data_IF_709984883340
#
_entry.id   IF_709984883340
#
_cell.length_a   1.000
_cell.length_b   1.000
_cell.length_c   1.000
_cell.angle_alpha   90.00
_cell.angle_beta   90.00
_cell.angle_gamma   90.00
#
_symmetry.space_group_name_H-M   'P 1'
#
loop_
_entity.id
_entity.type
_entity.pdbx_description
1 polymer ?
#
# COMPACT_ATOMS: atom_id res chain seq x y z
N UNK A 1 -60.90 -40.54 54.75
CA UNK A 1 -61.13 -39.52 53.92
C UNK A 1 -60.30 -38.10 54.62
N UNK A 2 -59.53 -37.19 53.19
CA UNK A 2 -59.80 -37.50 51.88
C UNK A 2 -58.32 -36.52 51.89
N UNK A 3 -57.27 -37.22 50.36
CA UNK A 3 -56.09 -36.47 49.89
C UNK A 3 -56.61 -35.44 48.83
N UNK A 4 -55.94 -34.28 48.86
CA UNK A 4 -55.63 -33.54 47.75
C UNK A 4 -54.25 -31.93 48.03
N UNK A 5 -53.25 -32.87 47.65
CA UNK A 5 -51.91 -32.45 46.66
C UNK A 5 -52.43 -30.73 45.89
N UNK A 6 -51.19 -30.51 45.81
CA UNK A 6 -51.39 -28.90 44.73
C UNK A 6 -49.97 -28.84 44.50
N UNK A 7 -49.34 -29.27 43.16
CA UNK A 7 -48.16 -29.09 42.62
C UNK A 7 -47.61 -27.59 42.78
N UNK A 8 -46.43 -27.71 43.00
CA UNK A 8 -45.33 -26.45 42.11
C UNK A 8 -46.14 -26.73 40.65
N UNK A 9 -46.11 -25.03 40.25
CA UNK A 9 -45.70 -24.87 38.70
C UNK A 9 -44.86 -23.12 38.69
N UNK A 10 -44.04 -23.29 38.31
CA UNK A 10 -43.29 -22.12 38.31
C UNK A 10 -43.27 -21.09 36.86
N UNK A 11 -44.43 -20.04 36.99
CA UNK A 11 -44.99 -19.68 35.52
C UNK A 11 -43.63 -18.49 35.20
N UNK A 12 -42.35 -18.58 33.98
CA UNK A 12 -41.69 -17.97 34.01
C UNK A 12 -42.63 -17.64 32.64
N UNK A 13 -43.17 -15.93 32.58
CA UNK A 13 -43.78 -15.47 31.60
C UNK A 13 -42.90 -15.38 30.53
N UNK A 14 -43.23 -15.75 29.09
CA UNK A 14 -42.25 -15.64 28.16
C UNK A 14 -42.34 -14.40 27.51
N UNK A 15 -41.19 -14.09 27.11
CA UNK A 15 -40.75 -12.63 26.48
C UNK A 15 -41.73 -12.06 25.55
N UNK A 16 -41.94 -11.23 25.56
CA UNK A 16 -43.03 -10.29 25.03
C UNK A 16 -42.03 -9.87 23.28
N UNK A 17 -42.82 -10.27 22.14
CA UNK A 17 -42.29 -9.81 20.80
C UNK A 17 -41.87 -8.08 20.59
N UNK A 18 -42.19 -7.42 21.67
CA UNK A 18 -41.80 -5.94 21.83
C UNK A 18 -40.67 -5.81 22.54
N UNK A 19 -40.47 -6.61 23.93
CA UNK A 19 -39.38 -6.78 24.48
C UNK A 19 -38.01 -7.47 23.59
N UNK A 20 -38.48 -8.34 22.97
CA UNK A 20 -37.31 -8.98 21.55
C UNK A 20 -36.31 -8.33 20.52
N UNK A 21 -37.66 -7.24 20.52
CA UNK A 21 -37.56 -6.36 19.19
C UNK A 21 -36.64 -5.17 20.05
N UNK A 22 -37.30 -5.02 20.92
CA UNK A 22 -36.32 -3.29 21.38
C UNK A 22 -35.08 -3.73 22.27
N UNK A 23 -35.03 -5.41 22.33
CA UNK A 23 -33.70 -5.56 22.50
C UNK A 23 -32.47 -6.11 21.58
N UNK A 24 -33.46 -6.93 20.72
CA UNK A 24 -32.22 -6.71 19.09
C UNK A 24 -32.09 -5.17 19.00
N UNK A 25 -32.68 -4.10 18.48
CA UNK A 25 -32.29 -2.82 18.57
C UNK A 25 -31.47 -2.49 19.64
N UNK A 26 -31.37 -2.56 20.61
CA UNK A 26 -30.47 -2.14 21.68
C UNK A 26 -28.59 -2.90 21.47
N UNK A 27 -29.02 -4.43 20.94
CA UNK A 27 -27.42 -4.72 20.68
C UNK A 27 -27.56 -4.48 19.13
N UNK A 28 -27.87 -3.91 18.76
CA UNK A 28 -27.59 -3.63 17.11
C UNK A 28 -26.64 -2.13 17.42
N UNK A 29 -27.79 -1.67 18.08
CA UNK A 29 -27.08 0.03 18.41
C UNK A 29 -25.92 -0.17 18.76
N UNK A 30 -25.60 -0.75 20.05
CA UNK A 30 -24.23 -1.25 20.92
C UNK A 30 -23.37 -1.58 19.43
N UNK A 31 -23.41 -2.80 19.28
CA UNK A 31 -22.55 -2.85 17.81
C UNK A 31 -22.26 -1.97 16.72
N UNK A 32 -22.86 -1.02 16.79
CA UNK A 32 -23.08 -0.25 15.76
C UNK A 32 -21.81 0.86 16.45
N UNK A 33 -21.50 1.29 17.62
CA UNK A 33 -20.84 2.18 18.37
C UNK A 33 -19.90 1.42 18.47
N UNK A 34 -19.13 0.07 18.41
CA UNK A 34 -18.25 -0.53 19.07
C UNK A 34 -16.94 -0.34 17.63
N UNK A 35 -17.43 -0.19 16.16
CA UNK A 35 -16.44 0.27 15.44
C UNK A 35 -16.42 1.47 14.88
N UNK A 36 -15.19 2.06 15.99
CA UNK A 36 -14.52 3.28 15.80
C UNK A 36 -13.04 2.45 15.49
N UNK A 37 -12.74 2.79 14.28
CA UNK A 37 -11.00 2.39 13.46
C UNK A 37 -10.34 3.34 14.83
N UNK A 38 -10.04 3.09 15.35
CA UNK A 38 -9.17 3.28 16.43
C UNK A 38 -7.76 3.34 15.69
N UNK A 39 -7.28 4.04 14.10
CA UNK A 39 -6.69 4.59 13.73
C UNK A 39 -5.29 5.42 14.27
N UNK A 40 -4.79 4.74 15.44
CA UNK A 40 -3.38 5.66 15.58
C UNK A 40 -2.31 5.76 14.68
N UNK A 41 -2.63 6.80 14.14
CA UNK A 41 -1.42 7.15 13.31
C UNK A 41 0.24 7.23 14.11
N UNK A 42 1.23 6.44 13.83
CA UNK A 42 2.10 6.57 14.69
C UNK A 42 2.67 7.94 15.09
N UNK A 43 2.98 8.41 16.63
CA UNK A 43 3.23 9.63 16.82
C UNK A 43 4.10 10.40 16.67
N UNK A 44 4.41 11.29 16.10
CA UNK A 44 5.91 11.57 15.20
C UNK A 44 6.73 11.57 16.60
N UNK A 45 8.13 11.22 16.26
CA UNK A 45 8.91 11.15 17.24
C UNK A 45 9.18 12.87 17.80
N UNK A 46 8.63 12.78 19.30
CA UNK A 46 8.57 14.30 19.10
C UNK A 46 10.18 15.03 20.14
N UNK A 47 11.11 14.17 20.01
CA UNK A 47 12.45 14.15 20.55
C UNK A 47 13.47 13.67 19.85
N UNK A 48 14.45 14.63 18.93
CA UNK A 48 15.35 14.04 18.15
C UNK A 48 15.57 14.84 16.63
N UNK A 49 16.34 14.31 15.72
CA UNK A 49 16.75 15.06 14.24
C UNK A 49 15.60 15.20 13.68
N UNK A 50 14.31 14.05 13.87
CA UNK A 50 13.53 13.88 12.92
C UNK A 50 11.92 13.91 13.70
N UNK A 51 12.10 14.95 15.03
CA UNK A 51 10.74 15.38 15.45
C UNK A 51 10.03 15.99 14.28
N UNK A 52 8.60 15.55 14.20
CA UNK A 52 7.60 16.00 13.10
C UNK A 52 7.59 15.42 11.87
N UNK A 53 8.54 14.79 11.34
CA UNK A 53 8.73 13.75 10.61
C UNK A 53 8.11 12.26 10.73
N UNK A 54 7.09 11.56 9.46
CA UNK A 54 6.75 10.45 9.52
C UNK A 54 7.23 9.65 8.61
N UNK A 55 7.60 8.45 8.90
CA UNK A 55 8.42 7.48 7.84
C UNK A 55 6.77 6.92 7.04
N UNK A 56 6.91 7.34 5.52
CA UNK A 56 6.87 6.39 4.41
C UNK A 56 7.32 5.68 3.77
N UNK A 57 6.91 4.54 3.12
CA UNK A 57 7.30 3.53 2.15
C UNK A 57 6.05 3.26 1.11
N UNK A 58 6.91 2.90 -0.08
CA UNK A 58 6.03 2.48 -0.74
C UNK A 58 7.56 1.41 -1.90
N UNK A 59 6.67 0.27 -2.61
CA UNK A 59 6.87 -0.93 -2.93
C UNK A 59 6.72 -0.88 -4.94
N UNK A 60 7.79 -0.50 -5.47
CA UNK A 60 7.49 -0.78 -7.05
C UNK A 60 7.80 -2.28 -7.17
N UNK A 61 6.85 -3.13 -8.23
CA UNK A 61 7.12 -4.27 -8.51
C UNK A 61 6.63 -4.76 -10.09
N UNK A 62 6.63 -3.12 -10.44
CA UNK A 62 6.95 -3.35 -11.83
C UNK A 62 7.50 -2.85 -12.79
N UNK A 63 8.65 -2.61 -12.40
CA UNK A 63 10.08 -2.27 -12.75
C UNK A 63 10.87 -3.31 -12.74
N UNK A 64 11.81 -3.31 -13.85
CA UNK A 64 13.31 -3.95 -13.94
C UNK A 64 12.89 -5.19 -13.23
N UNK A 65 12.09 -5.66 -13.11
CA UNK A 65 11.74 -7.41 -12.86
C UNK A 65 12.10 -7.78 -11.67
N UNK A 66 12.12 -6.19 -10.31
CA UNK A 66 12.46 -5.93 -9.53
C UNK A 66 11.40 -5.59 -8.36
N UNK A 67 11.78 -5.77 -6.89
CA UNK A 67 11.28 -4.81 -6.33
C UNK A 67 12.29 -3.69 -5.62
N UNK A 68 11.47 -2.69 -6.20
CA UNK A 68 12.07 -1.13 -5.66
C UNK A 68 11.18 -0.42 -3.94
N UNK A 69 11.75 -0.61 -3.31
CA UNK A 69 11.52 -0.01 -1.82
C UNK A 69 11.93 1.80 -1.85
N UNK A 70 10.84 2.57 -1.85
CA UNK A 70 11.53 3.72 -1.56
C UNK A 70 10.90 3.96 0.00
N UNK A 71 11.53 4.58 0.99
CA UNK A 71 11.67 4.80 1.92
C UNK A 71 11.89 6.01 2.31
N UNK A 72 11.25 6.58 2.87
CA UNK A 72 11.51 8.64 3.36
C UNK A 72 10.75 8.78 4.86
N UNK A 73 11.49 9.90 5.41
CA UNK A 73 10.71 10.52 6.46
C UNK A 73 10.59 11.91 5.79
N UNK A 74 8.86 12.05 6.18
CA UNK A 74 8.73 13.74 5.68
C UNK A 74 7.49 14.15 6.67
N UNK A 75 7.05 14.98 6.54
CA UNK A 75 6.25 15.66 7.31
C UNK A 75 4.64 15.87 7.10
N UNK A 76 4.85 15.45 5.65
CA UNK A 76 3.22 14.98 5.39
C UNK A 76 3.26 13.94 3.87
N UNK A 77 2.51 13.33 4.47
CA UNK A 77 2.24 12.20 3.19
C UNK A 77 2.17 12.82 1.68
N UNK A 78 2.00 14.23 1.23
CA UNK A 78 1.91 14.35 0.28
C UNK A 78 3.16 15.20 -0.21
N UNK A 79 4.66 15.25 0.72
CA UNK A 79 5.56 15.63 -0.11
C UNK A 79 6.01 14.02 -0.13
N UNK A 80 5.73 13.08 0.78
CA UNK A 80 6.32 11.61 0.31
C UNK A 80 5.44 11.19 -1.58
N UNK A 81 4.51 11.75 -1.55
CA UNK A 81 3.72 10.92 -2.56
C UNK A 81 4.51 12.10 -4.15
N UNK A 82 4.98 13.18 -3.82
CA UNK A 82 5.83 13.89 -4.70
C UNK A 82 7.06 12.99 -5.15
N UNK A 83 7.73 12.85 -3.67
CA UNK A 83 9.48 12.36 -4.30
C UNK A 83 8.48 10.61 -4.97
N UNK A 84 7.80 9.91 -4.65
CA UNK A 84 7.73 8.94 -4.89
C UNK A 84 7.52 8.78 -6.82
N UNK A 85 6.45 10.04 -7.06
CA UNK A 85 6.01 10.36 -8.35
C UNK A 85 7.60 10.52 -9.07
N UNK A 86 8.14 11.68 -8.51
CA UNK A 86 9.36 11.53 -9.22
C UNK A 86 10.57 10.44 -9.49
N UNK A 87 10.39 9.41 -8.53
CA UNK A 87 11.55 8.30 -8.36
C UNK A 87 10.85 7.11 -9.53
N UNK A 88 9.43 6.93 -9.04
CA UNK A 88 8.79 5.85 -10.53
C UNK A 88 9.01 6.66 -11.76
N UNK A 89 8.51 8.16 -11.65
CA UNK A 89 8.73 8.72 -13.51
C UNK A 89 10.46 8.21 -13.60
N UNK A 90 11.11 8.72 -13.19
CA UNK A 90 12.92 8.06 -13.40
C UNK A 90 13.12 6.70 -13.71
N UNK A 91 12.45 6.04 -12.78
CA UNK A 91 12.86 4.56 -12.36
C UNK A 91 12.14 4.31 -13.80
N UNK A 92 10.97 4.25 -14.25
CA UNK A 92 10.70 4.36 -15.67
C UNK A 92 11.27 4.48 -16.85
N UNK A 93 11.85 5.81 -16.93
CA UNK A 93 12.19 6.23 -18.24
C UNK A 93 13.65 4.81 -18.32
N UNK A 94 14.34 5.05 -17.01
CA UNK A 94 15.81 4.15 -16.56
C UNK A 94 15.30 2.81 -17.41
N UNK A 95 14.26 2.52 -17.10
CA UNK A 95 13.68 0.61 -16.93
C UNK A 95 13.46 1.12 -18.89
N UNK A 96 13.13 1.61 -19.60
CA UNK A 96 13.12 1.68 -20.80
C UNK A 96 13.97 1.59 -21.84
N UNK A 97 15.02 2.89 -21.06
CA UNK A 97 16.64 2.70 -21.15
C UNK A 97 16.98 1.68 -21.84
N UNK A 98 17.50 1.19 -20.41
CA UNK A 98 18.01 -0.17 -20.07
C UNK A 98 17.68 -1.21 -19.98
N UNK A 99 16.55 -2.04 -20.75
CA UNK A 99 15.46 -3.30 -21.12
C UNK A 99 16.21 -3.26 -22.28
N UNK A 100 16.70 -4.52 -22.01
CA UNK A 100 17.58 -5.71 -23.09
C UNK A 100 16.71 -6.85 -23.43
N UNK A 101 15.48 -6.94 -23.46
CA UNK A 101 14.74 -8.35 -23.21
C UNK A 101 13.00 -7.11 -24.18
N UNK A 102 13.11 -5.98 -24.46
CA UNK A 102 11.77 -5.72 -25.11
C UNK A 102 12.27 -4.33 -25.48
N UNK A 103 11.39 -4.00 -26.94
CA UNK A 103 11.85 -2.63 -27.89
C UNK A 103 10.49 -1.65 -27.24
N UNK A 104 11.27 -0.77 -27.14
CA UNK A 104 9.93 0.25 -26.54
C UNK A 104 10.22 1.45 -27.34
N UNK A 105 8.62 2.17 -27.64
CA UNK A 105 8.36 2.96 -28.66
C UNK A 105 9.50 4.60 -28.16
N UNK A 106 9.52 5.15 -29.16
CA UNK A 106 10.22 6.29 -28.98
C UNK A 106 11.10 6.55 -27.95
N UNK A 107 12.42 5.67 -27.72
CA UNK A 107 12.97 5.54 -26.78
C UNK A 107 14.11 4.89 -28.29
N UNK A 108 15.45 4.99 -28.13
CA UNK A 108 16.50 4.13 -28.65
C UNK A 108 17.60 3.27 -26.84
N UNK A 109 16.88 2.17 -26.71
CA UNK A 109 17.23 1.08 -25.46
C UNK A 109 18.31 0.44 -26.02
N UNK A 110 18.87 -0.07 -24.92
CA UNK A 110 20.39 -0.75 -24.98
C UNK A 110 19.93 -2.76 -25.92
N UNK A 111 18.32 -2.61 -25.73
CA UNK A 111 17.71 -3.89 -26.96
C UNK A 111 17.93 -3.91 -27.84
N UNK A 112 17.94 -2.32 -28.72
CA UNK A 112 18.04 -1.80 -30.25
C UNK A 112 19.55 -1.67 -30.58
N UNK A 113 20.58 -1.43 -29.22
CA UNK A 113 21.76 -1.20 -29.56
C UNK A 113 22.37 -2.79 -30.12
N UNK A 114 21.35 -3.68 -28.98
CA UNK A 114 22.13 -5.34 -29.46
C UNK A 114 21.68 -5.67 -30.65
N UNK A 115 20.39 -5.13 -31.02
CA UNK A 115 19.72 -5.97 -32.14
C UNK A 115 20.36 -5.16 -33.43
N UNK A 116 21.26 -3.83 -33.24
CA UNK A 116 22.07 -3.11 -34.25
C UNK A 116 23.65 -3.78 -34.38
N UNK A 117 23.79 -4.54 -33.67
CA UNK A 117 25.38 -5.31 -32.78
C UNK A 117 25.93 -5.76 -34.47
N UNK A 118 27.51 -5.09 -34.71
CA UNK A 118 28.00 -5.19 -35.86
C UNK A 118 27.21 -4.22 -37.12
N UNK A 119 26.34 -3.29 -37.10
CA UNK A 119 25.81 -2.55 -37.98
C UNK A 119 26.71 -1.11 -37.59
N UNK A 120 26.05 -0.06 -38.30
CA UNK A 120 26.36 1.36 -38.32
C UNK A 120 26.55 1.99 -36.97
N UNK A 121 26.86 2.92 -36.52
CA UNK A 121 26.80 3.39 -35.25
C UNK A 121 25.06 4.33 -34.96
N UNK A 122 24.68 3.82 -33.99
CA UNK A 122 23.55 4.09 -33.54
C UNK A 122 23.38 5.41 -32.73
N UNK A 123 22.55 7.05 -32.68
CA UNK A 123 22.55 7.42 -31.36
C UNK A 123 22.06 6.97 -30.23
N UNK A 124 22.47 7.00 -29.14
CA UNK A 124 21.79 6.64 -28.14
C UNK A 124 21.98 8.09 -27.00
N UNK A 125 20.96 8.12 -25.85
CA UNK A 125 21.09 9.03 -25.01
C UNK A 125 22.54 8.92 -24.26
N UNK A 126 22.79 10.05 -23.70
CA UNK A 126 24.01 10.16 -22.67
C UNK A 126 24.11 9.34 -21.47
N UNK A 127 22.80 8.97 -20.62
CA UNK A 127 23.08 8.04 -19.53
C UNK A 127 23.65 6.58 -20.19
N UNK A 128 23.13 5.79 -21.35
CA UNK A 128 23.86 4.87 -21.53
C UNK A 128 25.52 4.87 -22.20
N UNK A 129 25.74 6.14 -23.09
CA UNK A 129 26.62 5.97 -22.66
C UNK A 129 27.77 6.32 -21.95
N UNK A 130 27.48 7.29 -20.52
CA UNK A 130 27.66 7.65 -19.39
C UNK A 130 27.94 5.61 -18.29
N UNK A 131 27.08 5.03 -18.55
CA UNK A 131 26.78 3.68 -18.07
C UNK A 131 27.87 2.98 -18.92
N UNK A 132 28.17 2.84 -20.12
CA UNK A 132 28.58 1.94 -20.67
C UNK A 132 30.08 2.54 -20.96
N UNK A 133 30.58 3.46 -20.82
CA UNK A 133 32.12 4.36 -20.61
C UNK A 133 32.28 4.07 -19.10
N UNK A 134 31.78 4.01 -18.00
CA UNK A 134 31.89 3.64 -16.66
C UNK A 134 32.06 2.16 -16.88
N UNK A 135 31.29 0.92 -17.34
CA UNK A 135 32.06 -0.04 -17.37
C UNK A 135 33.13 -0.77 -17.99
N UNK A 136 33.64 0.40 -18.88
CA UNK A 136 34.74 -0.22 -20.04
C UNK A 136 36.47 0.03 -19.11
N UNK A 137 36.00 1.25 -18.20
CA UNK A 137 36.94 1.98 -17.31
C UNK A 137 37.54 0.94 -15.97
#
# INVERSE_FOLDING_TARGET
MTVLSNNMTCRHKPPTRIGIRALLFLIAASLLLAVTPGCTNGTPTETGPYAGYTRHTRDIVSLFNTVISIIAYCETLEDFERLVDSAETRFQELHNLFDIYEHHEGVTSLYDVNAAAGGTPLPVSIEILDLLSFCID
#
